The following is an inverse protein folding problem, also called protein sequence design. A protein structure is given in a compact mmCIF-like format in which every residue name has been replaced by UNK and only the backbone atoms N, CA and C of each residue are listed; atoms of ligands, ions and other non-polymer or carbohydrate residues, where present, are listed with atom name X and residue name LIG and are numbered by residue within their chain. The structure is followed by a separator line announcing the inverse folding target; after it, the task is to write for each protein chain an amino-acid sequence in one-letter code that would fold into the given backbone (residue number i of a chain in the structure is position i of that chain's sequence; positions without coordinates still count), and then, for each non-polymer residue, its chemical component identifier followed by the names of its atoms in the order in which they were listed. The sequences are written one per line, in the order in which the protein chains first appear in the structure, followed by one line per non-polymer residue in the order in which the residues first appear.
data_IF_540643531785
#
_entry.id   IF_540643531785
#
_cell.length_a   1.000
_cell.length_b   1.000
_cell.length_c   1.000
_cell.angle_alpha   90.00
_cell.angle_beta   90.00
_cell.angle_gamma   90.00
#
_symmetry.space_group_name_H-M   'P 1'
#
loop_
_entity.id
_entity.type
_entity.pdbx_description
1 polymer ?
#
# COMPACT_ATOMS: atom_id res chain seq x y z
N UNK A 1 3.55 -11.78 11.96
CA UNK A 1 2.60 -11.84 11.00
C UNK A 1 3.02 -11.09 9.42
N UNK A 2 3.06 -11.18 8.71
CA UNK A 2 3.14 -10.39 7.12
C UNK A 2 1.88 -10.47 6.70
N UNK A 3 1.89 -8.94 6.94
CA UNK A 3 0.98 -7.76 5.94
C UNK A 3 1.59 -6.85 5.08
N UNK A 4 0.91 -7.41 4.03
CA UNK A 4 1.41 -6.29 3.02
C UNK A 4 1.10 -5.05 2.42
N UNK A 5 1.40 -3.86 1.86
CA UNK A 5 0.69 -2.70 1.42
C UNK A 5 -0.48 -3.43 0.61
N UNK A 6 -0.31 -4.10 -0.43
CA UNK A 6 -1.07 -4.42 -1.64
C UNK A 6 -2.21 -4.40 -0.41
N UNK A 7 -2.27 -5.94 0.25
CA UNK A 7 -3.10 -5.86 1.07
C UNK A 7 -4.22 -5.04 1.95
N UNK A 8 -3.64 -4.04 2.59
CA UNK A 8 -4.17 -3.32 3.22
C UNK A 8 -5.11 -1.72 2.06
N UNK A 9 -4.57 -1.74 0.76
CA UNK A 9 -5.06 -0.91 -0.08
C UNK A 9 -6.35 -1.69 -0.62
N UNK A 10 -6.05 -3.47 -0.78
CA UNK A 10 -7.77 -4.51 -1.20
C UNK A 10 -8.60 -3.63 -0.05
N UNK A 11 -8.20 -3.66 1.50
CA UNK A 11 -9.22 -3.51 2.35
C UNK A 11 -9.55 -2.18 2.03
N UNK A 12 -8.75 -1.13 2.17
CA UNK A 12 -9.39 0.28 1.99
C UNK A 12 -10.14 0.46 0.99
N UNK A 13 -10.25 -0.17 -0.82
CA UNK A 13 -10.69 0.21 -1.57
C UNK A 13 -12.58 0.04 -1.60
N UNK A 14 -12.91 -0.86 -1.06
CA UNK A 14 -14.65 -1.07 -1.30
C UNK A 14 -14.85 -0.18 0.42
N UNK A 15 -14.09 0.86 1.27
CA UNK A 15 -14.00 2.00 1.61
C UNK A 15 -14.15 1.19 3.48
N UNK A 16 -13.77 0.28 3.80
CA UNK A 16 -13.49 -0.20 4.78
C UNK A 16 -12.55 0.84 5.99
N UNK A 17 -12.87 1.21 6.81
CA UNK A 17 -12.21 2.00 7.79
C UNK A 17 -10.98 1.84 8.67
N UNK A 18 -9.95 2.57 8.85
CA UNK A 18 -9.29 1.99 9.67
C UNK A 18 -9.34 1.39 11.10
N UNK A 19 -10.51 1.66 11.32
CA UNK A 19 -10.75 0.93 12.38
C UNK A 19 -11.12 -0.03 12.56
N UNK A 20 -12.26 -0.42 11.78
CA UNK A 20 -12.63 -2.04 10.72
C UNK A 20 -11.40 -3.05 10.64
N UNK A 21 -10.45 -1.79 10.20
CA UNK A 21 -9.03 -2.75 9.90
C UNK A 21 -8.42 -3.41 11.23
N UNK A 22 -8.12 -2.25 11.72
CA UNK A 22 -7.85 -2.14 13.19
C UNK A 22 -8.35 -3.72 14.33
N UNK A 23 -9.27 -3.52 13.91
CA UNK A 23 -10.62 -4.55 14.91
C UNK A 23 -10.60 -6.31 14.25
N UNK A 24 -10.51 -5.96 12.82
CA UNK A 24 -10.15 -7.38 11.84
C UNK A 24 -8.65 -7.93 12.70
N UNK A 25 -7.45 -6.75 11.96
CA UNK A 25 -6.32 -7.09 12.40
C UNK A 25 -5.59 -6.12 13.60
N UNK A 26 -5.63 -7.23 14.89
CA UNK A 26 -4.78 -6.81 16.22
C UNK A 26 -3.46 -7.03 16.07
N UNK A 27 -2.79 -6.95 15.43
CA UNK A 27 -1.54 -7.25 15.24
C UNK A 27 -1.33 -6.07 14.30
N UNK A 28 -1.77 -5.14 13.55
CA UNK A 28 -1.25 -3.80 12.80
C UNK A 28 -1.96 -2.80 14.31
N UNK A 29 -0.63 -1.18 13.86
CA UNK A 29 -1.32 -0.78 14.67
C UNK A 29 -1.17 1.20 13.28
N UNK A 30 -2.39 1.78 14.01
CA UNK A 30 -2.41 2.88 13.05
C UNK A 30 -1.11 3.63 12.24
N UNK A 31 0.00 3.76 12.80
CA UNK A 31 1.16 3.40 12.30
C UNK A 31 1.70 2.91 11.40
N UNK A 32 1.33 1.81 11.44
CA UNK A 32 1.40 0.64 10.07
C UNK A 32 0.68 1.16 8.72
N UNK A 33 -0.44 1.32 8.91
CA UNK A 33 -1.62 2.24 8.41
C UNK A 33 -0.71 3.25 7.26
N UNK A 34 -0.44 4.10 8.18
CA UNK A 34 0.06 5.72 7.66
C UNK A 34 1.74 5.12 7.07
N UNK A 35 2.29 4.41 7.37
CA UNK A 35 3.48 3.93 6.40
C UNK A 35 3.44 3.18 5.38
N UNK A 36 1.94 2.60 5.62
CA UNK A 36 1.77 1.41 4.06
C UNK A 36 1.13 2.45 3.00
N UNK A 37 0.52 3.54 3.49
CA UNK A 37 -0.62 4.79 2.84
C UNK A 37 0.85 5.75 2.31
N UNK A 38 1.73 5.99 2.69
CA UNK A 38 3.18 7.12 3.02
C UNK A 38 3.60 6.07 1.53
N UNK A 39 4.02 4.63 1.67
CA UNK A 39 4.48 3.99 0.84
C UNK A 39 4.12 4.12 -0.53
N UNK A 40 3.07 3.63 -0.34
CA UNK A 40 2.14 3.36 -1.44
C UNK A 40 1.84 4.39 -2.71
N UNK A 41 1.36 5.84 -1.76
CA UNK A 41 1.44 7.24 -2.20
C UNK A 41 3.21 7.46 -2.78
N UNK A 42 4.60 6.98 -2.65
CA UNK A 42 5.61 7.08 -3.18
C UNK A 42 6.06 6.39 -4.65
N UNK A 43 5.34 4.78 -4.05
CA UNK A 43 5.38 3.75 -5.40
C UNK A 43 4.74 4.39 -6.71
N UNK A 44 3.14 4.71 -6.42
CA UNK A 44 2.63 5.30 -6.88
C UNK A 44 2.45 7.03 -8.10
N UNK A 45 3.45 7.35 -7.47
CA UNK A 45 4.04 8.57 -7.94
C UNK A 45 5.33 8.52 -9.06
N UNK A 46 6.00 7.14 -8.49
CA UNK A 46 7.54 6.93 -8.87
C UNK A 46 7.45 7.12 -10.28
N UNK A 47 7.97 7.97 -11.22
CA UNK A 47 8.60 7.52 -12.70
C UNK A 47 9.28 6.77 -12.88
N UNK A 48 8.69 5.60 -13.81
CA UNK A 48 10.03 4.93 -14.45
C UNK A 48 10.29 5.16 -15.64
N UNK A 49 11.39 5.19 -15.97
CA UNK A 49 12.08 5.41 -16.94
C UNK A 49 12.62 4.35 -17.42
N UNK A 50 11.81 3.99 -18.90
CA UNK A 50 12.41 2.91 -19.72
C UNK A 50 13.35 3.04 -20.72
N UNK A 51 14.32 2.47 -21.27
CA UNK A 51 15.09 2.85 -21.67
C UNK A 51 14.52 2.22 -22.86
N UNK A 52 14.05 2.09 -24.10
CA UNK A 52 13.72 2.06 -24.85
C UNK A 52 14.97 1.31 -25.84
N UNK A 53 15.62 -0.26 -25.88
CA UNK A 53 16.73 -0.64 -26.81
C UNK A 53 15.72 -0.61 -28.00
N UNK A 54 16.49 0.37 -28.91
CA UNK A 54 16.59 0.39 -30.30
C UNK A 54 17.47 -0.72 -30.74
N UNK A 55 16.00 -1.62 -30.90
CA UNK A 55 16.43 -3.30 -32.06
C UNK A 55 17.52 -2.59 -33.17
N UNK A 56 18.69 -3.00 -33.34
CA UNK A 56 19.85 -3.54 -34.08
C UNK A 56 19.19 -3.95 -35.47
#
# INVERSE_FOLDING_TARGET
MRFTVAQLLELLAPGMTNQEILADYPYLEEADIQASLLYAAHIANAQTIIALALAS
#
